data_IF_488773327792
#
_entry.id   IF_488773327792
#
_cell.length_a   1.000
_cell.length_b   1.000
_cell.length_c   1.000
_cell.angle_alpha   90.00
_cell.angle_beta   90.00
_cell.angle_gamma   90.00
#
_symmetry.space_group_name_H-M   'P 1'
#
loop_
_entity.id
_entity.type
_entity.pdbx_description
1 polymer ?
#
# COMPACT_ATOMS: atom_id res chain seq x y z
N UNK A 1 68.12 -4.96 -4.68
CA UNK A 1 67.03 -4.80 -5.49
C UNK A 1 66.03 -5.04 -4.59
N UNK A 2 66.03 -4.88 -3.57
CA UNK A 2 64.49 -5.41 -3.19
C UNK A 2 63.26 -4.58 -3.06
N UNK A 3 62.56 -5.82 -3.91
CA UNK A 3 60.62 -5.24 -4.32
C UNK A 3 60.39 -5.25 -3.25
N UNK A 4 59.62 -4.29 -2.46
CA UNK A 4 58.65 -3.98 -1.74
C UNK A 4 57.41 -4.57 -2.29
N UNK A 5 56.86 -5.65 -1.61
CA UNK A 5 55.34 -6.04 -1.89
C UNK A 5 54.83 -5.11 -1.21
N UNK A 6 53.71 -4.51 -1.30
CA UNK A 6 52.12 -4.02 -0.99
C UNK A 6 51.85 -5.17 -0.54
N UNK A 7 51.28 -5.63 0.66
CA UNK A 7 50.11 -6.65 1.20
C UNK A 7 48.56 -5.91 0.96
N UNK A 8 48.14 -6.46 0.52
CA UNK A 8 46.52 -5.71 0.92
C UNK A 8 45.96 -6.01 1.81
N UNK A 9 45.58 -4.86 2.96
CA UNK A 9 44.84 -5.23 4.07
C UNK A 9 43.33 -5.94 3.88
N UNK A 10 43.41 -7.19 4.61
CA UNK A 10 42.28 -7.81 4.72
C UNK A 10 41.36 -7.46 5.51
N UNK A 11 40.16 -7.40 5.86
CA UNK A 11 38.93 -7.45 7.18
C UNK A 11 38.52 -6.64 7.21
N UNK A 12 37.61 -5.68 6.14
CA UNK A 12 36.07 -5.25 6.33
C UNK A 12 35.32 -6.08 6.66
N UNK A 13 34.85 -6.33 8.35
CA UNK A 13 33.81 -7.03 9.00
C UNK A 13 32.34 -6.57 8.33
N UNK A 14 31.72 -7.52 7.65
CA UNK A 14 30.46 -7.49 6.85
C UNK A 14 29.39 -7.97 8.29
N UNK A 15 29.12 -6.70 8.67
CA UNK A 15 28.00 -7.22 9.69
C UNK A 15 26.58 -6.66 8.84
N UNK A 16 26.18 -7.70 8.50
CA UNK A 16 25.03 -7.79 7.50
C UNK A 16 24.51 -9.11 8.45
N UNK A 17 23.95 -9.50 9.62
CA UNK A 17 22.97 -10.14 10.06
C UNK A 17 21.74 -10.30 9.16
N UNK A 18 22.06 -11.06 8.12
CA UNK A 18 20.51 -12.05 7.30
C UNK A 18 19.34 -12.07 8.23
N UNK A 19 18.67 -11.65 9.09
CA UNK A 19 17.52 -12.44 10.08
C UNK A 19 17.13 -13.14 9.21
N UNK A 20 17.06 -14.61 9.30
CA UNK A 20 16.26 -15.08 7.81
C UNK A 20 15.00 -15.60 8.52
N UNK A 21 14.46 -14.56 8.52
CA UNK A 21 12.91 -14.58 9.52
C UNK A 21 12.07 -16.33 8.45
N UNK A 22 12.39 -17.18 9.01
CA UNK A 22 12.44 -19.00 9.13
C UNK A 22 10.56 -18.84 10.00
N UNK A 23 9.44 -18.11 8.53
CA UNK A 23 7.89 -18.87 8.49
C UNK A 23 8.09 -20.15 8.98
N UNK A 24 7.27 -20.24 10.67
CA UNK A 24 7.12 -21.74 10.24
C UNK A 24 5.90 -22.29 9.04
N UNK A 25 6.43 -22.66 8.31
CA UNK A 25 5.40 -23.89 7.31
C UNK A 25 4.60 -24.22 8.38
N UNK A 26 3.32 -24.50 8.54
CA UNK A 26 2.14 -24.93 8.98
C UNK A 26 2.42 -26.01 8.44
N UNK A 27 1.95 -27.36 9.09
CA UNK A 27 1.25 -28.27 8.34
C UNK A 27 -0.10 -28.54 8.16
N UNK A 28 -1.01 -27.92 8.17
CA UNK A 28 -1.88 -27.09 7.71
C UNK A 28 -2.04 -27.22 6.08
N UNK A 29 -1.23 -26.74 5.74
CA UNK A 29 -1.41 -26.17 4.13
C UNK A 29 -0.83 -27.41 3.75
N UNK A 30 -0.07 -28.14 3.98
CA UNK A 30 0.43 -29.31 3.33
C UNK A 30 -0.83 -30.55 3.28
N UNK A 31 -1.68 -30.54 4.34
CA UNK A 31 -2.76 -31.63 4.95
C UNK A 31 -4.18 -31.27 4.10
N UNK A 32 -4.13 -29.65 3.92
CA UNK A 32 -5.30 -29.23 2.81
C UNK A 32 -5.28 -29.51 1.37
N UNK A 33 -3.80 -28.98 0.56
CA UNK A 33 -2.99 -29.89 -0.49
C UNK A 33 -3.49 -31.06 -0.58
N UNK A 34 -3.33 -32.10 0.19
CA UNK A 34 -3.64 -33.75 0.04
C UNK A 34 -5.13 -33.91 -0.27
N UNK A 35 -5.95 -33.19 0.90
CA UNK A 35 -7.37 -33.41 0.87
C UNK A 35 -7.80 -32.78 -0.49
N UNK A 36 -7.37 -32.00 -0.62
CA UNK A 36 -7.71 -31.84 -2.40
C UNK A 36 -7.23 -32.29 -3.70
N UNK A 37 -6.01 -32.45 -3.57
CA UNK A 37 -5.55 -33.94 -4.46
C UNK A 37 -6.55 -34.99 -4.77
N UNK A 38 -7.17 -35.59 -3.43
CA UNK A 38 -8.00 -36.77 -3.68
C UNK A 38 -9.24 -36.48 -3.86
N UNK A 39 -9.79 -35.21 -3.82
CA UNK A 39 -11.10 -34.44 -4.24
C UNK A 39 -10.78 -34.85 -5.80
N UNK A 40 -9.81 -34.15 -6.17
CA UNK A 40 -9.85 -33.88 -7.75
C UNK A 40 -9.39 -35.54 -8.57
N UNK A 41 -8.74 -36.40 -7.72
CA UNK A 41 -8.56 -37.81 -8.54
C UNK A 41 -10.00 -38.35 -8.28
N UNK A 42 -10.83 -38.48 -7.08
CA UNK A 42 -12.58 -38.72 -7.33
C UNK A 42 -13.09 -37.99 -8.00
N UNK A 43 -12.92 -36.81 -8.59
CA UNK A 43 -13.71 -36.11 -9.68
C UNK A 43 -13.00 -36.72 -10.71
N UNK A 44 -12.35 -36.61 -11.23
CA UNK A 44 -11.21 -37.55 -12.61
C UNK A 44 -12.16 -39.11 -12.30
N UNK A 45 -12.43 -40.08 -11.72
CA UNK A 45 -13.23 -41.07 -11.90
C UNK A 45 -14.42 -41.25 -12.16
N UNK A 46 -15.03 -40.31 -11.32
CA UNK A 46 -16.10 -40.05 -11.82
C UNK A 46 -16.59 -38.92 -13.34
N UNK A 47 -15.55 -38.98 -13.88
CA UNK A 47 -15.98 -38.44 -14.90
C UNK A 47 -15.98 -39.33 -16.27
N UNK A 48 -14.68 -40.05 -15.64
CA UNK A 48 -13.99 -41.55 -16.72
C UNK A 48 -14.55 -42.78 -16.83
N UNK A 49 -15.63 -43.15 -15.84
CA UNK A 49 -15.89 -43.99 -15.39
C UNK A 49 -15.05 -44.91 -14.92
N UNK A 50 -13.47 -45.09 -14.68
CA UNK A 50 -12.70 -45.38 -14.66
C UNK A 50 -11.40 -45.59 -13.59
N UNK A 51 -11.10 -46.37 -12.38
CA UNK A 51 -9.77 -46.11 -11.28
C UNK A 51 -9.05 -45.03 -12.54
N UNK A 52 -8.35 -44.21 -11.98
CA UNK A 52 -6.97 -43.44 -12.18
C UNK A 52 -6.17 -44.41 -12.33
N UNK A 53 -5.13 -44.32 -13.10
CA UNK A 53 -3.95 -45.14 -13.25
C UNK A 53 -2.49 -44.40 -12.18
N UNK A 54 -1.93 -44.80 -11.66
CA UNK A 54 -0.53 -44.72 -10.94
C UNK A 54 -0.04 -43.42 -11.89
N UNK A 55 0.14 -43.52 -13.57
CA UNK A 55 0.84 -42.64 -14.22
C UNK A 55 -0.09 -41.71 -14.57
N UNK A 56 -0.94 -41.54 -14.72
CA UNK A 56 -2.04 -40.54 -14.60
C UNK A 56 -2.36 -39.64 -13.29
N UNK A 57 -2.26 -40.40 -12.33
CA UNK A 57 -2.05 -39.64 -11.12
C UNK A 57 -0.58 -38.80 -10.50
N UNK A 58 0.02 -39.21 -11.06
CA UNK A 58 0.96 -38.65 -10.91
C UNK A 58 1.20 -37.37 -12.13
N UNK A 59 1.19 -37.17 -13.33
CA UNK A 59 0.75 -36.13 -14.13
C UNK A 59 -0.16 -35.25 -13.21
N UNK A 60 -1.77 -35.87 -12.89
CA UNK A 60 -2.28 -34.57 -12.18
C UNK A 60 -1.73 -33.93 -10.77
N UNK A 61 -0.46 -35.15 -9.89
CA UNK A 61 0.06 -34.25 -8.80
C UNK A 61 1.03 -33.11 -9.59
N UNK A 62 1.72 -33.31 -10.11
CA UNK A 62 2.52 -32.58 -11.17
C UNK A 62 2.33 -31.57 -11.66
N UNK A 63 1.14 -31.47 -12.56
CA UNK A 63 0.38 -30.00 -12.80
C UNK A 63 -0.18 -29.62 -11.78
N UNK A 64 -0.79 -30.13 -10.81
CA UNK A 64 -1.54 -29.43 -9.64
C UNK A 64 -0.17 -28.45 -9.03
N UNK A 65 0.63 -29.48 -8.40
CA UNK A 65 2.13 -28.75 -8.20
C UNK A 65 2.45 -27.68 -9.07
N UNK A 66 2.24 -27.80 -9.98
CA UNK A 66 3.34 -26.29 -10.67
C UNK A 66 2.26 -25.25 -10.70
N UNK A 67 0.90 -25.17 -11.11
CA UNK A 67 -0.17 -24.61 -10.92
C UNK A 67 -0.18 -23.90 -9.54
N UNK A 68 -0.11 -24.60 -8.28
CA UNK A 68 0.10 -23.71 -7.25
C UNK A 68 1.64 -23.61 -6.87
N UNK A 69 2.06 -23.60 -7.61
CA UNK A 69 3.34 -23.11 -7.16
C UNK A 69 3.61 -21.66 -7.78
N UNK A 70 3.12 -21.42 -8.89
CA UNK A 70 2.78 -19.87 -9.52
C UNK A 70 2.10 -18.96 -8.28
N UNK A 71 1.37 -19.25 -7.43
CA UNK A 71 0.64 -18.58 -6.17
C UNK A 71 1.36 -18.65 -5.31
N UNK A 72 2.83 -18.76 -5.01
CA UNK A 72 3.76 -19.44 -4.09
C UNK A 72 3.55 -17.81 -3.27
N UNK A 73 3.41 -17.54 -2.39
CA UNK A 73 3.68 -16.06 -1.49
C UNK A 73 4.59 -15.37 -1.96
N UNK A 74 4.63 -14.54 -2.44
CA UNK A 74 5.70 -13.43 -3.24
C UNK A 74 6.76 -13.04 -1.61
N UNK A 75 7.84 -13.09 -2.10
CA UNK A 75 9.26 -13.01 -1.78
C UNK A 75 9.40 -11.30 -1.44
N UNK A 76 8.35 -10.38 -0.81
CA UNK A 76 8.05 -9.02 -0.68
C UNK A 76 6.95 -9.17 0.62
N UNK A 77 7.33 -8.08 0.95
CA UNK A 77 6.34 -7.58 1.85
C UNK A 77 5.10 -7.27 1.93
N UNK A 78 3.69 -7.26 2.47
CA UNK A 78 2.30 -6.50 1.95
C UNK A 78 2.74 -5.23 1.55
N UNK A 79 1.38 -5.11 0.59
CA UNK A 79 1.60 -3.80 -0.36
C UNK A 79 1.51 -2.33 0.56
N UNK A 80 1.24 -2.57 1.48
CA UNK A 80 0.88 -1.12 2.85
C UNK A 80 2.36 -0.83 2.86
N UNK A 81 3.01 -2.07 3.92
CA UNK A 81 4.55 -1.34 4.15
C UNK A 81 5.67 -1.07 2.91
N UNK A 82 4.97 -1.69 1.46
CA UNK A 82 6.09 -1.48 0.75
C UNK A 82 5.54 -0.18 -0.04
N UNK A 83 4.76 0.27 0.16
CA UNK A 83 4.03 1.69 -0.51
C UNK A 83 4.60 3.03 0.60
N UNK A 84 4.30 2.43 1.93
CA UNK A 84 4.54 3.59 2.80
C UNK A 84 6.18 3.39 2.79
N UNK A 85 7.31 2.71 2.69
CA UNK A 85 8.29 2.74 2.10
C UNK A 85 8.55 3.32 1.10
N UNK A 86 8.17 3.17 -0.30
CA UNK A 86 8.02 4.45 -1.82
C UNK A 86 7.74 5.80 -1.25
N UNK A 87 7.04 5.71 -0.62
CA UNK A 87 6.60 7.32 -0.21
C UNK A 87 7.60 8.22 0.74
N UNK A 88 8.11 7.26 2.07
CA UNK A 88 9.24 7.64 2.49
C UNK A 88 10.66 8.29 1.92
N UNK A 89 10.96 7.60 1.10
CA UNK A 89 12.13 7.44 0.06
C UNK A 89 12.04 8.25 -0.95
N UNK A 90 10.67 8.19 -1.80
CA UNK A 90 10.74 9.11 -2.62
C UNK A 90 10.89 10.77 -2.26
N UNK A 91 9.97 10.86 -1.05
CA UNK A 91 9.97 11.98 -0.58
C UNK A 91 9.75 13.13 -1.13
N UNK A 92 8.85 13.59 -2.44
CA UNK A 92 8.47 14.61 -3.20
C UNK A 92 7.09 15.10 -2.32
N UNK A 93 6.52 16.17 -2.97
CA UNK A 93 5.21 16.96 -2.26
C UNK A 93 4.23 15.84 -2.73
N UNK A 94 4.11 14.52 -3.24
CA UNK A 94 3.45 13.98 -3.58
C UNK A 94 3.69 12.87 -4.13
N UNK A 95 4.05 11.57 -4.49
CA UNK A 95 4.39 10.77 -5.66
C UNK A 95 3.14 10.18 -6.41
N UNK A 96 3.22 9.85 -7.66
CA UNK A 96 2.52 9.45 -8.24
C UNK A 96 2.36 8.16 -8.48
N UNK A 97 1.27 7.26 -9.19
CA UNK A 97 1.25 5.98 -8.73
C UNK A 97 2.35 5.08 -9.50
N UNK A 98 3.02 5.91 -10.56
CA UNK A 98 3.48 4.96 -12.01
C UNK A 98 4.91 5.23 -10.92
N UNK A 99 5.14 6.77 -10.07
CA UNK A 99 6.52 6.36 -9.74
C UNK A 99 6.93 5.86 -8.24
N UNK A 100 5.81 5.55 -7.48
CA UNK A 100 5.46 3.96 -6.69
C UNK A 100 5.42 2.60 -7.11
N UNK A 101 4.92 2.59 -8.15
CA UNK A 101 5.23 1.33 -9.16
C UNK A 101 6.76 1.06 -9.26
N UNK A 102 7.14 2.05 -9.68
CA UNK A 102 8.71 2.13 -10.70
C UNK A 102 9.56 1.72 -9.27
N UNK A 103 9.36 2.32 -8.12
CA UNK A 103 9.92 2.25 -7.22
C UNK A 103 9.96 0.83 -6.79
N UNK A 104 8.81 0.31 -6.43
CA UNK A 104 8.56 -0.91 -6.24
C UNK A 104 9.12 -2.07 -6.91
N UNK A 105 8.72 -2.06 -8.16
CA UNK A 105 9.69 -2.69 -9.25
C UNK A 105 11.00 -2.47 -9.18
N UNK A 106 11.95 -1.50 -9.01
CA UNK A 106 13.56 -2.07 -8.53
C UNK A 106 13.40 -1.99 -7.06
N UNK A 107 12.91 -2.11 -6.26
CA UNK A 107 12.97 -2.55 -4.96
C UNK A 107 13.01 -3.86 -4.60
N UNK A 108 11.62 -4.56 -4.77
CA UNK A 108 11.06 -5.62 -4.63
C UNK A 108 10.99 -6.68 -5.76
N UNK A 109 11.92 -8.26 -5.82
CA UNK A 109 11.72 -9.41 -6.56
C UNK A 109 10.80 -9.89 -6.90
N UNK A 110 9.82 -10.52 -7.88
CA UNK A 110 8.79 -11.06 -7.50
C UNK A 110 7.37 -10.73 -7.44
N UNK A 111 6.94 -9.43 -7.90
CA UNK A 111 5.83 -8.97 -7.88
C UNK A 111 4.92 -9.65 -8.89
N UNK A 112 3.87 -9.63 -8.00
CA UNK A 112 2.87 -10.12 -9.31
C UNK A 112 2.62 -9.59 -10.59
N UNK A 113 2.09 -10.31 -11.49
CA UNK A 113 1.73 -9.64 -12.66
C UNK A 113 1.13 -8.74 -12.63
N UNK A 114 -0.27 -8.74 -11.77
CA UNK A 114 -1.18 -7.95 -11.65
C UNK A 114 -0.28 -6.83 -10.68
N UNK A 115 0.57 -6.25 -10.80
CA UNK A 115 1.10 -5.63 -9.67
C UNK A 115 0.63 -4.32 -9.59
N UNK A 116 0.15 -3.60 -10.99
CA UNK A 116 -0.08 -2.10 -11.25
C UNK A 116 -1.44 -1.83 -10.45
N UNK A 117 -2.51 -3.11 -10.92
CA UNK A 117 -4.00 -3.22 -10.61
C UNK A 117 -4.20 -2.93 -9.30
N UNK A 118 -3.48 -3.98 -8.28
CA UNK A 118 -3.19 -4.49 -7.16
C UNK A 118 -2.28 -3.50 -6.31
N UNK A 119 -1.32 -2.32 -7.01
CA UNK A 119 -1.47 -1.18 -6.70
C UNK A 119 -2.19 -0.02 -5.68
N UNK A 120 -2.88 0.14 -7.28
CA UNK A 120 -4.11 1.74 -7.24
C UNK A 120 -4.97 0.41 -5.97
N UNK A 121 -5.62 -0.56 -6.23
CA UNK A 121 -6.55 -0.99 -5.27
C UNK A 121 -6.21 -0.59 -3.23
N UNK A 122 -4.48 -1.07 -3.41
CA UNK A 122 -4.65 -0.69 -1.98
C UNK A 122 -4.01 0.75 -1.82
N UNK A 123 -3.30 1.75 -2.69
CA UNK A 123 -3.27 3.08 -2.50
C UNK A 123 -4.96 3.75 -2.49
N UNK A 124 -6.30 2.64 -2.89
CA UNK A 124 -7.21 2.96 -2.59
C UNK A 124 -7.89 3.10 -0.92
N UNK A 125 -7.52 2.01 -0.86
CA UNK A 125 -7.61 1.62 0.53
C UNK A 125 -7.42 2.00 2.14
N UNK A 126 -5.90 2.28 1.64
CA UNK A 126 -5.08 3.08 2.34
C UNK A 126 -5.20 4.74 2.47
N UNK A 127 -6.14 5.19 1.51
CA UNK A 127 -6.33 6.11 1.96
C UNK A 127 -7.87 6.75 2.27
N UNK A 128 -8.57 5.61 2.45
CA UNK A 128 -10.02 5.31 3.19
C UNK A 128 -9.55 5.10 4.42
N UNK A 129 -8.73 4.44 4.77
CA UNK A 129 -7.87 4.12 6.41
C UNK A 129 -7.46 4.88 7.01
N UNK A 130 -7.04 6.42 5.99
CA UNK A 130 -6.53 7.32 6.34
C UNK A 130 -5.26 7.24 6.68
N UNK A 131 -4.28 6.13 6.61
CA UNK A 131 -2.87 6.32 6.73
C UNK A 131 -1.68 7.31 5.55
N UNK A 132 -2.49 7.28 4.31
CA UNK A 132 -2.38 7.94 3.32
C UNK A 132 -3.33 9.10 2.65
N UNK A 133 -2.70 10.88 2.52
CA UNK A 133 -3.51 11.25 1.93
C UNK A 133 -3.30 11.69 0.65
N UNK A 134 -4.32 11.81 -0.42
CA UNK A 134 -4.39 11.99 -1.68
C UNK A 134 -4.58 13.52 -1.90
N UNK A 135 -3.40 14.09 -2.69
CA UNK A 135 -3.92 15.24 -2.57
C UNK A 135 -4.09 15.57 -4.53
N UNK A 136 -4.72 16.29 -5.38
CA UNK A 136 -4.66 16.88 -6.29
C UNK A 136 -3.66 17.53 -7.29
N UNK A 137 -2.72 17.50 -7.79
CA UNK A 137 -1.41 18.33 -8.80
C UNK A 137 -2.14 18.43 -9.65
N UNK A 138 -1.53 19.25 -10.18
CA UNK A 138 -1.58 19.77 -12.05
C UNK A 138 -1.35 18.56 -13.07
N UNK A 139 -1.06 17.32 -12.73
CA UNK A 139 -0.35 16.03 -13.34
C UNK A 139 -1.53 14.82 -13.30
N UNK A 140 -2.50 14.97 -11.78
CA UNK A 140 -3.26 14.16 -11.62
C UNK A 140 -3.15 13.93 -9.88
N UNK A 141 -3.51 12.56 -9.21
CA UNK A 141 -3.41 12.51 -8.46
C UNK A 141 -2.11 12.30 -7.48
N UNK A 142 -2.09 12.07 -6.41
CA UNK A 142 -0.54 12.82 -6.04
C UNK A 142 -0.88 11.81 -3.90
N UNK A 143 0.20 11.01 -3.87
CA UNK A 143 -0.26 10.17 -2.79
C UNK A 143 0.86 10.46 -1.47
N UNK A 144 0.40 10.82 -0.28
CA UNK A 144 1.18 11.10 0.50
C UNK A 144 1.70 10.40 1.91
N UNK A 145 1.96 9.70 2.95
CA UNK A 145 2.24 9.55 4.04
C UNK A 145 1.16 11.28 4.78
N UNK A 146 0.57 10.92 5.94
CA UNK A 146 0.00 11.37 6.52
C UNK A 146 1.12 12.11 8.10
N UNK A 147 2.37 11.06 8.24
CA UNK A 147 3.04 11.78 9.04
C UNK A 147 3.78 12.92 8.31
N UNK A 148 3.70 12.62 6.94
CA UNK A 148 5.08 13.79 6.52
C UNK A 148 4.27 15.42 5.99
N UNK A 149 3.20 15.41 6.19
CA UNK A 149 2.44 16.83 6.58
C UNK A 149 3.20 17.67 7.88
N UNK A 150 3.20 16.66 8.90
CA UNK A 150 3.67 17.93 10.27
C UNK A 150 5.14 18.23 9.96
N UNK A 151 5.97 17.35 8.74
CA UNK A 151 7.21 18.28 8.98
C UNK A 151 7.34 19.31 8.06
N UNK A 152 6.38 19.51 7.08
CA UNK A 152 6.32 20.93 6.58
C UNK A 152 5.85 22.82 6.85
N UNK A 153 4.80 22.02 7.99
CA UNK A 153 4.39 23.51 8.73
C UNK A 153 4.78 24.42 9.66
N UNK A 154 6.61 24.17 9.57
CA UNK A 154 7.50 25.03 10.20
C UNK A 154 7.02 26.57 9.51
N UNK A 155 6.78 27.07 8.96
CA UNK A 155 6.31 28.64 8.86
C UNK A 155 4.70 29.00 8.51
N UNK A 156 3.74 28.90 9.63
CA UNK A 156 2.86 29.27 9.88
C UNK A 156 2.96 30.67 10.05
N UNK A 157 3.12 32.45 9.00
CA UNK A 157 3.22 33.01 9.15
C UNK A 157 1.82 33.74 9.44
N UNK A 158 1.86 34.46 10.64
CA UNK A 158 0.37 34.44 11.38
C UNK A 158 -0.33 35.74 10.45
N UNK A 159 -1.19 34.27 10.55
CA UNK A 159 -2.82 35.11 10.41
C UNK A 159 -3.31 36.10 11.21
N UNK A 160 -3.59 37.36 11.62
CA UNK A 160 -4.20 38.38 12.28
C UNK A 160 -5.34 37.74 12.66
N UNK A 161 -6.37 38.07 13.47
CA UNK A 161 -7.34 37.16 13.83
C UNK A 161 -8.37 37.80 14.00
N UNK A 162 -9.34 36.95 12.51
CA UNK A 162 -10.79 37.63 12.30
C UNK A 162 -11.44 38.80 13.63
N UNK A 163 -11.58 39.66 13.13
CA UNK A 163 -12.37 40.69 13.91
C UNK A 163 -13.96 40.34 14.08
N UNK A 164 -14.49 39.95 14.68
CA UNK A 164 -15.91 39.58 14.93
C UNK A 164 -16.71 40.71 14.85
N UNK A 165 -17.68 40.57 13.64
CA UNK A 165 -18.77 41.67 13.28
C UNK A 165 -19.48 41.40 14.62
N UNK A 166 -19.93 42.40 15.31
CA UNK A 166 -21.05 42.88 16.01
C UNK A 166 -22.54 42.74 15.29
N UNK A 167 -23.39 42.45 15.70
CA UNK A 167 -24.78 42.21 15.26
C UNK A 167 -25.53 42.78 16.30
N UNK A 168 -26.19 44.36 15.93
CA UNK A 168 -26.52 45.19 16.30
C UNK A 168 -27.53 45.12 17.86
N UNK A 169 -27.35 45.73 18.40
CA UNK A 169 -28.91 45.62 19.50
C UNK A 169 -29.11 47.43 19.58
N UNK A 170 -29.96 48.03 18.36
CA UNK A 170 -30.36 49.60 18.64
C UNK A 170 -31.97 49.62 18.85
N UNK A 171 -31.70 49.78 20.51
CA UNK A 171 -32.85 49.90 21.39
C UNK A 171 -33.86 50.96 20.21
N UNK A 172 -35.11 50.50 20.35
CA UNK A 172 -36.31 51.73 20.11
C UNK A 172 -36.45 51.97 21.21
N UNK A 173 -36.32 53.49 21.27
CA UNK A 173 -37.35 54.44 22.17
C UNK A 173 -37.54 56.07 21.63
N UNK A 174 -38.37 56.35 20.99
CA UNK A 174 -38.56 57.66 21.29
C UNK A 174 -40.13 57.92 20.60
N UNK A 175 -41.08 57.73 20.98
CA UNK A 175 -42.65 58.66 21.18
C UNK A 175 -42.79 59.33 19.84
N UNK A 176 -43.05 59.44 18.86
CA UNK A 176 -44.20 60.34 18.39
C UNK A 176 -45.53 59.62 17.32
N UNK A 177 -46.51 59.90 17.85
CA UNK A 177 -47.42 60.16 17.36
C UNK A 177 -47.63 61.97 17.89
N UNK A 178 -49.26 62.47 16.96
CA UNK A 178 -50.19 62.12 15.99
C UNK A 178 -50.25 62.75 14.85
N UNK A 179 -51.43 63.10 13.67
CA UNK A 179 -52.52 62.23 13.66
C UNK A 179 -52.90 62.70 12.57
N UNK A 180 -54.14 62.12 11.66
CA UNK A 180 -55.19 62.31 11.10
C UNK A 180 -55.17 63.78 10.45
N UNK A 181 -55.28 63.82 9.08
CA UNK A 181 -56.02 64.62 8.23
C UNK A 181 -56.04 63.88 6.57
N UNK A 182 -57.65 63.44 6.44
CA UNK A 182 -58.53 63.37 5.26
C UNK A 182 -57.82 63.43 4.07
N UNK A 183 -57.88 62.86 2.58
CA UNK A 183 -58.16 62.77 1.09
C UNK A 183 -59.03 64.23 1.02
N UNK A 184 -59.38 64.79 -0.01
CA UNK A 184 -59.82 64.02 -1.49
C UNK A 184 -58.89 63.22 -2.58
#
# INVERSE_FOLDING_TARGET
MDAQTPQPFSDSESLFHSSTNHVKRTTSGKKAMEKFRALVFKLAEAQSGKPLTAAAQTHVRSRLNQFFSQYRTPDHPPYSPMIERALRELNEKGSREESISQFLEKEYNGLPWAHSTLLKDHLGELCESGDIVVTRGTRGKRYMLVGSLKATSRKSKRRPPLKKREYGTESHDSDYLPGIVTKP
#
